data_IF_845368586348
#
_entry.id   IF_845368586348
#
_cell.length_a   1.000
_cell.length_b   1.000
_cell.length_c   1.000
_cell.angle_alpha   90.00
_cell.angle_beta   90.00
_cell.angle_gamma   90.00
#
_symmetry.space_group_name_H-M   'P 1'
#
loop_
_entity.id
_entity.type
_entity.pdbx_description
1 polymer ?
#
# COMPACT_ATOMS: atom_id res chain seq x y z
N UNK A 1 43.55 63.90 -7.60
CA UNK A 1 42.52 62.86 -6.93
C UNK A 1 42.26 62.58 -8.61
N UNK A 2 42.42 61.73 -9.13
CA UNK A 2 41.83 61.29 -10.68
C UNK A 2 40.88 60.62 -10.81
N UNK A 3 40.28 61.20 -11.68
CA UNK A 3 39.00 60.58 -12.17
C UNK A 3 39.03 59.39 -12.92
N UNK A 4 40.44 59.21 -13.76
CA UNK A 4 40.67 57.99 -14.69
C UNK A 4 40.61 56.18 -14.18
N UNK A 5 40.66 56.14 -12.73
CA UNK A 5 40.20 54.55 -12.36
C UNK A 5 39.23 54.05 -12.05
N UNK A 6 37.83 55.13 -12.14
CA UNK A 6 36.54 54.67 -12.08
C UNK A 6 36.28 53.82 -13.36
N UNK A 7 36.17 54.65 -14.16
CA UNK A 7 35.61 54.54 -15.52
C UNK A 7 36.27 53.07 -16.57
N UNK A 8 37.45 52.35 -16.17
CA UNK A 8 37.23 51.27 -16.46
C UNK A 8 36.98 49.90 -15.79
N UNK A 9 36.12 50.05 -14.34
CA UNK A 9 35.64 49.09 -13.69
C UNK A 9 34.10 48.57 -14.89
N UNK A 10 33.58 50.38 -15.21
CA UNK A 10 32.43 49.51 -15.65
C UNK A 10 31.95 48.83 -16.97
N UNK A 11 33.42 49.02 -17.37
CA UNK A 11 32.86 48.30 -18.60
C UNK A 11 33.66 46.74 -19.12
N UNK A 12 33.74 46.46 -17.52
CA UNK A 12 34.10 45.05 -17.13
C UNK A 12 33.08 44.61 -17.18
N UNK A 13 31.87 45.28 -16.13
CA UNK A 13 30.95 44.59 -15.70
C UNK A 13 29.68 44.29 -16.65
N UNK A 14 29.79 45.33 -17.78
CA UNK A 14 28.96 45.07 -18.90
C UNK A 14 28.47 43.82 -19.79
N UNK A 15 30.17 43.64 -20.10
CA UNK A 15 30.55 42.62 -21.29
C UNK A 15 30.25 41.41 -20.83
N UNK A 16 29.98 40.89 -19.52
CA UNK A 16 29.79 39.42 -18.59
C UNK A 16 28.47 39.33 -18.56
N UNK A 17 27.66 40.65 -18.86
CA UNK A 17 26.67 40.58 -18.34
C UNK A 17 25.30 40.03 -19.96
N UNK A 18 26.40 40.74 -21.16
CA UNK A 18 25.71 40.03 -22.60
C UNK A 18 25.91 39.16 -22.86
N UNK A 19 27.26 38.76 -22.44
CA UNK A 19 28.19 37.19 -22.69
C UNK A 19 26.60 35.58 -22.10
N UNK A 20 26.39 36.11 -21.03
CA UNK A 20 25.68 35.18 -20.18
C UNK A 20 24.03 35.56 -20.11
N UNK A 21 23.66 36.62 -20.86
CA UNK A 21 22.09 36.59 -21.89
C UNK A 21 22.24 36.26 -23.22
N UNK A 22 23.10 36.19 -23.88
CA UNK A 22 23.66 35.43 -24.83
C UNK A 22 23.88 33.97 -24.25
N UNK A 23 24.49 33.07 -23.71
CA UNK A 23 24.36 31.82 -23.59
C UNK A 23 22.99 31.02 -23.00
N UNK A 24 22.21 31.80 -22.30
CA UNK A 24 20.86 31.51 -21.81
C UNK A 24 19.75 31.43 -22.44
N UNK A 25 20.13 32.77 -23.89
CA UNK A 25 19.26 32.15 -24.88
C UNK A 25 19.49 31.01 -25.66
N UNK A 26 21.14 31.19 -25.92
CA UNK A 26 21.18 29.22 -26.97
C UNK A 26 20.79 28.45 -26.29
N UNK A 27 21.35 28.14 -24.86
CA UNK A 27 20.94 27.19 -24.15
C UNK A 27 19.21 26.74 -24.00
N UNK A 28 17.79 27.72 -24.14
CA UNK A 28 17.16 27.68 -24.15
C UNK A 28 16.45 27.70 -25.34
N UNK A 29 17.01 28.12 -26.87
CA UNK A 29 17.25 28.02 -27.92
C UNK A 29 17.27 26.01 -28.12
N UNK A 30 18.82 25.87 -27.56
CA UNK A 30 19.22 24.11 -28.02
C UNK A 30 18.16 23.43 -27.33
N UNK A 31 17.66 23.64 -26.06
CA UNK A 31 16.62 22.76 -25.19
C UNK A 31 15.04 22.76 -25.92
N UNK A 32 14.81 23.83 -26.67
CA UNK A 32 13.59 24.30 -27.56
C UNK A 32 13.84 23.31 -28.91
N UNK A 33 14.90 22.97 -29.30
CA UNK A 33 15.34 22.58 -30.86
C UNK A 33 15.29 21.34 -30.14
N UNK A 34 16.06 20.38 -29.68
CA UNK A 34 16.03 19.48 -28.98
C UNK A 34 14.55 18.87 -28.57
N UNK A 35 13.66 19.37 -27.69
CA UNK A 35 12.32 19.39 -27.68
C UNK A 35 11.64 18.98 -28.75
N UNK A 36 11.65 19.86 -29.61
CA UNK A 36 11.32 19.65 -31.64
C UNK A 36 11.53 18.84 -32.37
N UNK A 37 12.66 18.54 -31.92
CA UNK A 37 13.40 17.19 -32.99
C UNK A 37 12.91 15.62 -32.11
N UNK A 38 11.83 15.40 -31.35
CA UNK A 38 11.56 14.70 -31.41
C UNK A 38 10.40 14.06 -31.83
N UNK A 39 9.49 14.84 -32.39
CA UNK A 39 8.61 14.58 -33.13
C UNK A 39 8.71 14.49 -34.82
N UNK A 40 8.50 13.06 -35.14
CA UNK A 40 8.80 12.74 -36.71
C UNK A 40 10.08 11.97 -36.92
N UNK A 41 10.70 11.04 -36.27
CA UNK A 41 11.06 9.92 -36.27
C UNK A 41 10.54 8.45 -36.28
N UNK A 42 10.52 7.88 -37.67
CA UNK A 42 10.73 6.64 -38.02
C UNK A 42 10.48 5.42 -36.77
N UNK A 43 9.63 4.81 -36.56
CA UNK A 43 9.16 3.89 -35.23
C UNK A 43 10.06 2.38 -36.06
N UNK A 44 11.02 2.39 -35.39
CA UNK A 44 11.80 1.07 -35.63
C UNK A 44 12.51 0.73 -34.35
N UNK A 45 12.01 -0.42 -33.88
CA UNK A 45 12.51 -1.64 -33.09
C UNK A 45 12.85 -1.38 -31.90
N UNK A 46 12.03 -0.47 -30.82
CA UNK A 46 11.80 -0.92 -29.22
C UNK A 46 10.97 -1.81 -28.90
N UNK A 47 11.43 -2.48 -28.08
CA UNK A 47 10.03 -3.33 -27.69
C UNK A 47 9.04 -2.62 -27.06
N UNK A 48 7.49 -2.56 -28.06
CA UNK A 48 6.82 -1.22 -27.60
C UNK A 48 6.43 -1.43 -26.48
N UNK A 49 5.84 -0.23 -25.55
CA UNK A 49 5.15 0.03 -24.67
C UNK A 49 3.95 -0.66 -24.11
N UNK A 50 4.01 -2.21 -23.42
CA UNK A 50 2.60 -2.97 -23.72
C UNK A 50 1.94 -2.96 -22.16
N UNK A 51 0.40 -3.04 -22.13
CA UNK A 51 -0.12 -2.35 -21.07
C UNK A 51 -0.87 -4.04 -20.48
N UNK A 52 -1.32 -3.63 -19.27
CA UNK A 52 -1.90 -4.45 -18.30
C UNK A 52 -2.93 -3.44 -17.96
N UNK A 53 -4.20 -3.85 -18.34
CA UNK A 53 -5.31 -2.95 -18.09
C UNK A 53 -6.00 -3.96 -17.21
N UNK A 54 -6.20 -2.90 -16.11
CA UNK A 54 -7.07 -4.26 -14.91
C UNK A 54 -8.41 -3.38 -14.40
N UNK A 55 -9.25 -4.39 -14.66
CA UNK A 55 -11.04 -4.15 -14.05
C UNK A 55 -10.57 -5.19 -12.70
N UNK A 56 -11.03 -4.40 -11.73
CA UNK A 56 -10.91 -4.07 -10.45
C UNK A 56 -12.08 -4.67 -9.48
N UNK A 57 -12.46 -5.41 -9.20
CA UNK A 57 -13.91 -5.78 -8.56
C UNK A 57 -14.00 -4.69 -7.30
N UNK A 58 -12.99 -5.31 -6.21
CA UNK A 58 -13.03 -4.04 -4.76
C UNK A 58 -12.92 -3.06 -5.07
N UNK A 59 -12.70 -2.68 -6.24
CA UNK A 59 -12.37 -1.44 -6.41
C UNK A 59 -13.69 -0.64 -7.36
N UNK A 60 -14.49 -1.51 -7.99
CA UNK A 60 -15.56 -1.35 -8.57
C UNK A 60 -16.11 -1.07 -7.82
N UNK A 61 -16.60 -1.90 -7.16
CA UNK A 61 -18.06 -2.65 -6.33
C UNK A 61 -17.98 -2.27 -4.93
N UNK A 62 -17.35 -1.04 -4.36
CA UNK A 62 -17.33 -0.38 -3.30
C UNK A 62 -16.38 -1.72 -2.05
N UNK A 63 -15.53 -2.91 -2.37
CA UNK A 63 -14.77 -3.17 -1.49
C UNK A 63 -14.21 -2.53 -0.24
N UNK A 64 -14.08 -3.17 0.79
CA UNK A 64 -13.37 -2.26 1.76
C UNK A 64 -11.60 -2.61 1.38
N UNK A 65 -11.18 -1.30 2.29
CA UNK A 65 -9.73 -0.92 1.76
C UNK A 65 -8.71 -1.64 1.76
N UNK A 66 -8.80 -3.10 2.58
CA UNK A 66 -8.19 -4.09 2.32
C UNK A 66 -7.81 -4.89 1.26
N UNK A 67 -9.36 -5.16 0.32
CA UNK A 67 -9.42 -6.32 -0.64
C UNK A 67 -8.85 -5.20 -1.65
N UNK A 68 -9.10 -3.88 -1.46
CA UNK A 68 -8.62 -2.76 -2.88
C UNK A 68 -7.25 -2.64 -2.70
N UNK A 69 -6.40 -2.97 -1.39
CA UNK A 69 -4.84 -2.99 -1.48
C UNK A 69 -4.61 -4.20 -2.28
N UNK A 70 -4.99 -5.41 -2.09
CA UNK A 70 -4.91 -6.82 -2.47
C UNK A 70 -4.44 -6.54 -4.07
N UNK A 71 -5.94 -6.37 -4.51
CA UNK A 71 -6.03 -6.46 -5.90
C UNK A 71 -5.24 -4.97 -6.76
N UNK A 72 -4.90 -3.94 -6.28
CA UNK A 72 -3.95 -2.93 -6.84
C UNK A 72 -2.40 -3.68 -6.52
N UNK A 73 -2.12 -3.83 -5.35
CA UNK A 73 -0.67 -4.80 -5.23
C UNK A 73 -0.57 -6.10 -6.66
N UNK A 74 -1.75 -6.97 -6.71
CA UNK A 74 -1.92 -8.27 -7.54
C UNK A 74 -1.87 -8.01 -8.82
N UNK A 75 -2.48 -6.76 -9.35
CA UNK A 75 -2.47 -6.11 -10.86
C UNK A 75 -0.68 -5.47 -10.97
N UNK A 76 -0.11 -4.53 -9.87
CA UNK A 76 1.52 -4.06 -10.23
C UNK A 76 2.31 -5.34 -10.07
N UNK A 77 1.89 -6.44 -9.29
CA UNK A 77 2.66 -7.63 -8.93
C UNK A 77 2.86 -8.49 -10.66
N UNK A 78 1.35 -8.82 -11.45
CA UNK A 78 0.95 -9.38 -12.01
C UNK A 78 1.30 -8.76 -13.58
N UNK A 79 1.29 -7.76 -13.76
CA UNK A 79 2.40 -6.88 -14.87
C UNK A 79 3.49 -6.40 -14.84
N UNK A 80 4.23 -6.68 -13.60
CA UNK A 80 5.53 -6.94 -14.14
C UNK A 80 6.01 -8.18 -14.02
N UNK A 81 5.24 -9.46 -13.97
CA UNK A 81 5.79 -10.95 -14.14
C UNK A 81 5.83 -10.71 -15.99
N UNK A 82 4.70 -10.34 -16.46
CA UNK A 82 4.39 -10.40 -17.16
C UNK A 82 5.11 -9.10 -18.42
N UNK A 83 5.57 -8.82 -17.82
CA UNK A 83 6.46 -7.02 -18.28
C UNK A 83 5.51 -5.95 -19.17
N UNK A 84 4.52 -5.49 -18.16
CA UNK A 84 3.31 -4.84 -18.85
C UNK A 84 3.51 -3.61 -17.87
N UNK A 85 2.95 -2.82 -18.33
CA UNK A 85 2.51 -1.11 -17.62
C UNK A 85 1.01 -1.60 -16.91
N UNK A 86 1.27 -1.69 -15.78
CA UNK A 86 -0.70 -2.23 -15.14
C UNK A 86 -1.12 -0.42 -15.44
N UNK A 87 -2.66 -0.17 -16.11
CA UNK A 87 -3.10 0.45 -16.00
C UNK A 87 -4.52 0.49 -15.70
N UNK A 88 -4.99 1.50 -15.04
CA UNK A 88 -6.32 1.78 -14.71
C UNK A 88 -7.04 2.78 -15.86
N UNK A 89 -8.07 2.05 -16.72
CA UNK A 89 -8.82 3.01 -17.57
C UNK A 89 -10.18 3.79 -17.32
N UNK A 90 -10.66 3.00 -16.41
CA UNK A 90 -12.01 3.32 -16.09
C UNK A 90 -12.18 4.68 -15.42
N UNK A 91 -12.72 5.74 -15.69
CA UNK A 91 -13.16 6.80 -15.00
C UNK A 91 -13.32 6.55 -13.26
N UNK A 92 -14.42 5.85 -13.44
CA UNK A 92 -14.58 5.82 -11.53
C UNK A 92 -13.89 5.14 -10.84
N UNK A 93 -13.06 4.16 -11.50
CA UNK A 93 -11.81 3.53 -10.94
C UNK A 93 -10.92 4.52 -10.71
N UNK A 94 -10.62 5.51 -11.47
CA UNK A 94 -9.55 6.14 -11.15
C UNK A 94 -9.61 7.27 -10.21
N UNK A 95 -11.05 7.84 -9.92
CA UNK A 95 -11.43 8.40 -8.66
C UNK A 95 -11.25 7.83 -7.21
N UNK A 96 -11.66 6.68 -7.61
CA UNK A 96 -11.28 5.50 -6.59
C UNK A 96 -10.30 5.30 -5.85
N UNK A 97 -9.05 5.46 -6.72
CA UNK A 97 -7.71 5.17 -6.89
C UNK A 97 -7.27 6.57 -6.04
N UNK A 98 -8.02 7.80 -6.76
CA UNK A 98 -7.44 9.13 -6.31
C UNK A 98 -7.72 9.50 -4.44
N UNK A 99 -9.11 9.02 -3.92
CA UNK A 99 -9.47 8.55 -2.61
C UNK A 99 -9.18 7.44 -1.79
N UNK A 100 -8.16 6.23 -2.26
CA UNK A 100 -7.58 5.50 -2.06
C UNK A 100 -6.57 6.31 -1.40
N UNK A 101 -5.81 7.20 -2.36
CA UNK A 101 -4.40 7.17 -2.40
C UNK A 101 -3.86 8.73 -1.02
N UNK A 102 -5.42 9.13 -0.67
CA UNK A 102 -5.58 10.04 0.41
C UNK A 102 -5.02 9.24 1.61
N UNK A 103 -5.31 7.94 1.73
CA UNK A 103 -5.15 7.08 2.55
C UNK A 103 -3.38 6.42 2.67
N UNK A 104 -3.23 6.07 1.05
CA UNK A 104 -1.85 5.44 0.89
C UNK A 104 -0.91 6.15 -0.13
N UNK A 105 -0.33 7.24 -0.13
CA UNK A 105 0.15 7.96 -1.41
C UNK A 105 0.88 7.92 -2.30
N UNK A 106 1.90 6.69 -1.91
CA UNK A 106 2.55 6.26 -3.08
C UNK A 106 1.94 4.77 -4.27
N UNK A 107 0.52 4.60 -3.89
CA UNK A 107 -0.21 3.81 -4.88
C UNK A 107 -0.85 4.36 -5.78
N UNK A 108 -0.76 6.15 -6.15
CA UNK A 108 -1.17 6.64 -7.10
C UNK A 108 -0.10 6.64 -8.29
N UNK A 109 1.16 6.38 -7.93
CA UNK A 109 2.40 7.15 -8.54
C UNK A 109 2.53 5.41 -9.67
N UNK A 110 1.84 4.32 -9.59
CA UNK A 110 2.63 3.04 -9.74
C UNK A 110 0.94 2.83 -11.02
N UNK A 111 0.21 3.73 -11.16
CA UNK A 111 -0.58 3.55 -12.35
C UNK A 111 -0.87 4.94 -13.27
N UNK A 112 -0.36 4.59 -14.33
CA UNK A 112 -0.45 5.51 -15.37
C UNK A 112 -1.54 5.47 -16.55
N UNK A 113 -1.82 6.75 -16.43
CA UNK A 113 -2.66 7.11 -17.84
C UNK A 113 -2.15 7.35 -19.06
N UNK A 114 -2.41 6.09 -19.95
CA UNK A 114 -1.78 5.92 -21.27
C UNK A 114 -3.11 5.86 -21.86
N UNK A 115 -3.67 6.92 -22.66
CA UNK A 115 -4.67 6.57 -24.01
C UNK A 115 -4.75 5.71 -24.68
N UNK A 116 -3.19 5.04 -25.34
CA UNK A 116 -3.20 4.00 -25.92
C UNK A 116 -3.16 2.43 -25.83
N UNK A 117 -3.58 2.76 -24.16
CA UNK A 117 -3.69 1.31 -23.56
C UNK A 117 -5.40 1.02 -23.82
N UNK A 118 -6.28 2.17 -24.17
CA UNK A 118 -7.89 1.55 -24.13
C UNK A 118 -8.17 0.89 -25.20
N UNK A 119 -7.83 0.78 -26.03
CA UNK A 119 -8.05 -0.15 -26.98
C UNK A 119 -7.12 -1.49 -26.64
N UNK A 120 -7.87 -2.43 -25.67
CA UNK A 120 -7.12 -3.81 -25.32
C UNK A 120 -8.12 -5.29 -25.89
N UNK A 121 -7.27 -5.85 -25.69
CA UNK A 121 -8.11 -7.86 -25.79
C UNK A 121 -7.95 -7.80 -24.31
N UNK A 122 -9.67 -8.54 -24.17
CA UNK A 122 -9.51 -8.98 -23.07
C UNK A 122 -9.10 -10.20 -22.92
N UNK A 123 -8.94 -10.45 -21.79
CA UNK A 123 -8.37 -12.15 -21.18
C UNK A 123 -9.34 -12.31 -20.24
N UNK A 124 -9.97 -13.64 -20.31
CA UNK A 124 -10.99 -14.59 -19.82
C UNK A 124 -9.89 -14.99 -18.46
N UNK A 125 -10.60 -14.76 -17.54
CA UNK A 125 -10.27 -15.52 -16.00
C UNK A 125 -11.45 -16.17 -14.98
N UNK A 126 -11.60 -17.22 -15.96
CA UNK A 126 -12.90 -17.67 -14.81
C UNK A 126 -12.35 -18.00 -13.59
N UNK A 127 -13.19 -17.70 -12.67
CA UNK A 127 -13.16 -17.28 -11.91
C UNK A 127 -13.77 -18.87 -10.61
N UNK A 128 -13.31 -20.20 -10.59
CA UNK A 128 -14.02 -20.98 -10.00
C UNK A 128 -14.22 -20.77 -8.58
N UNK A 129 -12.83 -20.38 -8.16
CA UNK A 129 -13.44 -20.11 -6.47
C UNK A 129 -12.52 -19.05 -6.21
N UNK A 130 -13.43 -17.95 -5.31
CA UNK A 130 -12.62 -16.56 -4.89
C UNK A 130 -11.48 -16.93 -3.76
N UNK A 131 -10.43 -16.26 -3.78
CA UNK A 131 -9.76 -16.48 -2.36
C UNK A 131 -8.48 -17.39 -2.22
N UNK A 132 -8.11 -17.93 -3.75
CA UNK A 132 -7.34 -19.27 -3.44
C UNK A 132 -6.36 -18.23 -5.05
N UNK A 133 -4.87 -18.55 -4.70
CA UNK A 133 -3.77 -17.90 -5.57
C UNK A 133 -4.13 -18.92 -7.40
N UNK A 134 -4.43 -18.08 -8.37
CA UNK A 134 -5.10 -18.97 -9.71
C UNK A 134 -3.63 -18.54 -10.63
N UNK A 135 -2.04 -19.26 -10.61
CA UNK A 135 -1.76 -19.18 -11.81
C UNK A 135 -1.54 -19.10 -13.02
N UNK A 136 -3.46 -20.02 -13.26
CA UNK A 136 -3.51 -19.53 -14.48
C UNK A 136 -3.41 -18.36 -15.57
N UNK A 137 -3.99 -17.58 -14.50
CA UNK A 137 -3.68 -15.83 -15.00
C UNK A 137 -2.43 -15.42 -15.75
N UNK A 138 -1.57 -16.08 -15.42
CA UNK A 138 0.21 -15.18 -15.39
C UNK A 138 0.08 -16.23 -17.22
N UNK A 139 -0.50 -17.45 -17.33
CA UNK A 139 0.15 -18.34 -18.60
C UNK A 139 -0.91 -17.78 -19.42
N UNK A 140 -2.10 -17.69 -19.17
CA UNK A 140 -3.43 -16.87 -19.90
C UNK A 140 -3.12 -15.22 -20.37
N UNK A 141 -2.57 -14.65 -19.95
CA UNK A 141 -1.71 -13.25 -20.16
C UNK A 141 -0.37 -13.26 -20.94
N UNK A 142 0.61 -14.27 -20.50
CA UNK A 142 1.64 -14.60 -21.22
C UNK A 142 1.07 -15.54 -22.84
N UNK A 143 -0.06 -16.16 -23.34
CA UNK A 143 -0.40 -16.57 -24.29
C UNK A 143 -1.12 -15.40 -25.06
N UNK A 144 -1.10 -14.19 -24.70
CA UNK A 144 -1.68 -12.82 -25.32
C UNK A 144 -0.14 -11.57 -25.51
N UNK A 145 1.17 -12.71 -25.12
CA UNK A 145 2.33 -11.56 -25.48
C UNK A 145 2.64 -10.56 -26.24
N UNK A 146 2.09 -10.94 -27.75
CA UNK A 146 2.40 -9.92 -28.85
C UNK A 146 1.23 -8.92 -28.84
N UNK A 147 0.37 -8.90 -28.33
CA UNK A 147 -0.53 -7.61 -27.95
C UNK A 147 -0.10 -6.84 -27.11
N UNK A 148 -0.47 -5.42 -27.42
CA UNK A 148 0.03 -4.25 -26.77
C UNK A 148 -0.05 -4.35 -25.72
N UNK A 149 -2.45 -3.79 -26.27
CA UNK A 149 -2.73 -4.04 -25.04
C UNK A 149 -3.45 -5.15 -24.12
N UNK A 150 -3.58 -5.49 -23.21
CA UNK A 150 -4.65 -6.71 -22.75
C UNK A 150 -5.51 -5.86 -21.53
N UNK A 151 -6.81 -6.54 -21.32
CA UNK A 151 -7.70 -6.22 -20.28
C UNK A 151 -7.61 -7.45 -19.68
N UNK A 152 -7.96 -7.57 -18.16
CA UNK A 152 -7.90 -8.90 -17.47
C UNK A 152 -8.80 -8.32 -16.21
N UNK A 153 -10.00 -8.99 -15.79
CA UNK A 153 -10.61 -8.60 -14.68
C UNK A 153 -10.26 -9.64 -13.74
N UNK A 154 -9.96 -8.71 -12.62
CA UNK A 154 -9.40 -9.58 -11.51
C UNK A 154 -10.35 -9.52 -10.35
N UNK A 155 -10.64 -10.68 -9.25
CA UNK A 155 -11.44 -10.41 -7.81
C UNK A 155 -10.67 -10.58 -6.75
N UNK A 156 -10.53 -9.87 -5.85
CA UNK A 156 -10.13 -9.80 -4.76
C UNK A 156 -8.59 -10.23 -4.37
N UNK A 157 -8.33 -10.78 -4.70
CA UNK A 157 -6.70 -11.72 -4.77
C UNK A 157 -5.75 -11.96 -3.55
N UNK A 158 -7.17 -12.13 -2.44
CA UNK A 158 -6.38 -12.32 -1.29
C UNK A 158 -5.45 -13.22 -0.70
N UNK A 159 -4.33 -13.12 -1.24
CA UNK A 159 -3.37 -13.99 -1.41
C UNK A 159 -2.14 -13.25 -1.55
N UNK A 160 -1.08 -13.23 -0.59
CA UNK A 160 0.28 -12.92 -0.53
C UNK A 160 0.86 -13.52 -2.00
N UNK A 161 0.90 -14.92 -2.54
CA UNK A 161 1.36 -14.79 -3.46
C UNK A 161 0.74 -14.40 -5.22
N UNK A 162 -0.04 -13.68 -4.80
CA UNK A 162 -0.02 -12.62 -5.85
C UNK A 162 1.08 -11.22 -6.52
N UNK A 163 1.75 -11.02 -4.97
CA UNK A 163 2.68 -10.00 -5.14
C UNK A 163 3.81 -10.48 -4.28
N UNK A 164 4.37 -12.12 -4.49
CA UNK A 164 5.77 -12.31 -3.85
C UNK A 164 6.78 -11.44 -4.36
N UNK A 165 6.50 -11.11 -5.87
CA UNK A 165 7.96 -11.06 -7.12
C UNK A 165 8.09 -9.25 -7.11
N UNK A 166 7.12 -8.94 -5.61
CA UNK A 166 7.58 -7.44 -4.79
C UNK A 166 8.52 -7.39 -4.21
N UNK A 167 9.65 -6.81 -4.07
CA UNK A 167 10.94 -6.44 -3.20
C UNK A 167 9.74 -5.86 -1.60
N UNK A 168 9.76 -6.26 -0.85
CA UNK A 168 9.39 -5.96 0.79
C UNK A 168 9.41 -4.79 1.04
N UNK A 169 10.79 -3.90 0.27
CA UNK A 169 10.73 -2.70 0.79
C UNK A 169 9.91 -1.84 -0.12
N UNK A 170 9.10 -2.34 -1.27
CA UNK A 170 8.53 -1.85 -2.34
C UNK A 170 7.19 -1.84 -2.31
N UNK A 171 6.66 -2.95 -1.12
CA UNK A 171 4.87 -3.42 -1.03
C UNK A 171 5.04 -3.06 0.51
N UNK A 172 5.97 -2.46 1.09
CA UNK A 172 6.04 -1.38 2.46
C UNK A 172 5.71 0.13 2.05
N UNK A 173 6.58 0.56 1.23
CA UNK A 173 6.23 1.91 0.59
C UNK A 173 5.00 1.71 0.26
N UNK A 174 4.06 0.91 -0.89
CA UNK A 174 2.77 0.88 -1.16
C UNK A 174 2.00 1.21 -0.41
N UNK A 175 1.73 0.23 0.99
CA UNK A 175 1.05 0.26 2.08
C UNK A 175 1.15 1.41 3.23
N UNK A 176 2.36 2.31 3.03
CA UNK A 176 2.78 3.00 4.27
C UNK A 176 1.49 4.20 4.15
N UNK A 177 1.29 4.72 5.18
CA UNK A 177 -0.27 5.75 5.26
C UNK A 177 0.08 6.70 5.32
N UNK A 178 -0.64 7.73 4.99
CA UNK A 178 -0.21 9.40 4.80
C UNK A 178 0.10 9.89 6.29
N UNK A 179 0.65 11.13 5.95
CA UNK A 179 1.16 11.87 7.35
C UNK A 179 -0.15 11.59 8.31
N UNK A 180 -1.78 12.18 8.18
CA UNK A 180 -2.87 11.92 9.39
C UNK A 180 -2.72 10.61 9.56
N UNK A 181 -2.68 9.38 8.38
CA UNK A 181 -2.62 8.44 9.32
C UNK A 181 -1.69 7.79 10.30
N UNK A 182 -0.79 8.91 9.81
CA UNK A 182 0.64 8.29 10.74
C UNK A 182 0.63 9.11 12.26
N UNK A 183 0.11 10.11 12.36
CA UNK A 183 -0.33 11.19 13.30
C UNK A 183 -1.36 10.21 14.26
N UNK A 184 -2.29 9.99 13.64
CA UNK A 184 -3.28 9.00 14.54
C UNK A 184 -2.72 7.61 14.99
N UNK A 185 -2.16 7.02 14.21
CA UNK A 185 -1.63 5.88 14.97
C UNK A 185 -0.59 6.10 15.91
N UNK A 186 0.36 6.64 16.02
CA UNK A 186 1.23 7.67 17.21
C UNK A 186 0.59 8.24 17.98
N UNK A 187 -0.11 9.36 17.80
CA UNK A 187 -0.30 10.50 18.94
C UNK A 187 -2.18 9.38 19.88
N UNK A 188 -2.49 9.27 18.49
CA UNK A 188 -4.31 9.20 18.64
C UNK A 188 -4.53 7.54 19.74
N UNK A 189 -4.31 6.59 18.85
CA UNK A 189 -4.89 5.44 19.08
C UNK A 189 -4.98 4.86 20.60
N UNK A 190 -3.42 5.28 21.17
CA UNK A 190 -3.25 5.02 22.50
C UNK A 190 -2.74 6.18 22.93
N UNK A 191 -3.69 6.89 23.65
CA UNK A 191 -3.01 8.43 24.24
C UNK A 191 -2.73 8.52 25.78
N UNK A 192 -2.88 7.57 26.71
CA UNK A 192 -2.95 6.56 27.55
C UNK A 192 -1.80 5.54 27.89
N UNK A 193 -1.03 5.08 26.86
CA UNK A 193 -0.14 4.20 27.45
C UNK A 193 0.78 4.43 25.97
N UNK A 194 1.77 5.47 26.12
CA UNK A 194 2.78 6.18 25.34
C UNK A 194 3.73 4.81 25.02
N UNK A 195 3.49 4.17 23.62
CA UNK A 195 4.16 4.04 22.76
C UNK A 195 5.52 3.08 23.11
N UNK A 196 6.04 1.96 23.55
CA UNK A 196 6.81 1.11 23.31
C UNK A 196 7.64 0.49 22.24
N UNK A 197 8.61 1.02 21.66
CA UNK A 197 9.55 0.51 20.25
C UNK A 197 10.46 -0.72 21.23
N UNK A 198 10.95 -0.91 22.20
CA UNK A 198 11.13 -1.70 22.58
C UNK A 198 10.92 -3.08 23.34
N UNK A 199 9.49 -3.20 23.31
CA UNK A 199 8.71 -3.85 23.92
C UNK A 199 8.23 -4.83 22.42
N UNK A 200 7.82 -6.42 22.65
CA UNK A 200 7.56 -7.26 22.05
C UNK A 200 5.37 -6.74 21.22
N UNK A 201 5.51 -6.41 20.52
CA UNK A 201 4.22 -5.68 20.41
C UNK A 201 3.28 -6.49 19.59
N UNK A 202 1.89 -7.14 20.29
CA UNK A 202 1.29 -7.97 19.07
C UNK A 202 0.40 -7.50 18.99
N UNK A 203 -0.39 -7.14 17.72
CA UNK A 203 -1.45 -6.42 17.46
C UNK A 203 -2.64 -7.39 16.76
N UNK A 204 -4.10 -7.21 18.01
CA UNK A 204 -5.02 -8.18 17.46
C UNK A 204 -5.96 -7.10 16.49
N UNK A 205 -6.47 -7.83 15.53
CA UNK A 205 -7.72 -7.12 14.69
C UNK A 205 -8.87 -7.70 14.72
N UNK A 206 -9.68 -7.28 15.42
CA UNK A 206 -10.91 -7.75 15.41
C UNK A 206 -12.21 -7.22 14.73
N UNK A 207 -12.56 -7.55 13.49
CA UNK A 207 -13.60 -7.39 12.32
C UNK A 207 -15.03 -7.57 12.96
N UNK A 208 -15.80 -7.01 13.44
CA UNK A 208 -17.13 -7.44 13.35
C UNK A 208 -18.13 -6.48 12.81
N UNK A 209 -18.15 -5.08 12.98
CA UNK A 209 -19.25 -4.00 12.31
C UNK A 209 -20.43 -4.22 11.51
N UNK A 210 -20.13 -4.34 10.10
CA UNK A 210 -21.22 -4.62 9.19
C UNK A 210 -21.05 -6.16 9.02
N UNK A 211 -19.84 -7.53 10.06
CA UNK A 211 -20.32 -8.81 9.40
C UNK A 211 -20.70 -9.23 10.23
N UNK A 212 -21.45 -8.58 11.00
CA UNK A 212 -22.77 -8.89 11.70
C UNK A 212 -23.96 -9.34 11.22
N UNK A 213 -24.27 -8.70 10.08
CA UNK A 213 -25.10 -8.41 9.61
C UNK A 213 -25.20 -9.64 8.24
N UNK A 214 -23.68 -9.56 8.05
CA UNK A 214 -23.35 -10.53 6.45
C UNK A 214 -23.47 -11.67 6.52
N UNK A 215 -24.42 -12.13 5.38
CA UNK A 215 -24.50 -13.42 5.14
C UNK A 215 -23.48 -14.32 4.35
N UNK A 216 -22.14 -13.36 3.70
CA UNK A 216 -20.99 -13.64 3.14
C UNK A 216 -19.74 -14.06 4.06
N UNK A 217 -19.73 -12.75 5.27
CA UNK A 217 -18.62 -12.65 6.13
C UNK A 217 -19.34 -13.39 7.71
N UNK A 218 -18.59 -13.99 8.28
CA UNK A 218 -18.63 -14.36 9.83
C UNK A 218 -17.78 -12.81 10.59
N UNK A 219 -18.23 -12.35 11.46
CA UNK A 219 -17.46 -11.62 12.25
C UNK A 219 -16.58 -12.18 13.19
N UNK A 220 -15.64 -11.75 13.83
CA UNK A 220 -14.54 -11.86 15.28
C UNK A 220 -15.80 -12.37 15.96
N UNK A 221 -15.20 -13.79 16.74
CA UNK A 221 -16.13 -14.14 17.75
C UNK A 221 -14.98 -14.44 18.79
N UNK A 222 -15.42 -14.21 19.97
CA UNK A 222 -14.45 -13.72 21.17
C UNK A 222 -13.73 -15.18 21.51
N UNK A 223 -14.45 -15.99 21.71
CA UNK A 223 -13.56 -17.52 22.20
C UNK A 223 -12.74 -17.93 21.18
N UNK A 224 -12.78 -17.95 20.00
CA UNK A 224 -11.39 -18.23 18.92
C UNK A 224 -10.47 -16.71 19.12
N UNK A 225 -11.20 -15.20 19.20
CA UNK A 225 -9.70 -14.45 19.55
C UNK A 225 -8.98 -14.04 20.73
N UNK A 226 -9.80 -14.56 21.41
CA UNK A 226 -9.12 -15.10 23.07
C UNK A 226 -7.88 -15.97 22.47
N UNK A 227 -8.32 -17.53 22.37
CA UNK A 227 -7.65 -18.61 22.69
C UNK A 227 -6.37 -18.16 21.43
N UNK A 228 -6.67 -17.39 20.33
CA UNK A 228 -5.53 -17.16 19.31
C UNK A 228 -4.56 -16.24 19.75
N UNK A 229 -4.77 -15.22 20.65
CA UNK A 229 -4.30 -14.12 21.11
C UNK A 229 -3.53 -14.68 22.70
N UNK A 230 -4.28 -15.74 23.02
CA UNK A 230 -3.39 -16.26 24.12
C UNK A 230 -2.39 -17.32 23.75
N UNK A 231 -2.59 -18.30 22.38
CA UNK A 231 -1.28 -18.86 21.90
C UNK A 231 0.00 -17.89 21.27
N UNK A 232 -0.49 -17.09 20.43
CA UNK A 232 0.11 -15.89 20.12
C UNK A 232 1.41 -15.39 21.01
N UNK A 233 0.68 -14.80 22.41
CA UNK A 233 1.38 -14.22 23.85
C UNK A 233 2.22 -15.34 24.45
N UNK A 234 1.81 -16.79 23.97
CA UNK A 234 2.81 -17.70 24.60
C UNK A 234 3.88 -18.26 23.74
N UNK A 235 3.73 -18.02 22.46
CA UNK A 235 4.81 -18.33 21.38
C UNK A 235 5.69 -17.04 21.47
N UNK A 236 5.23 -15.91 21.31
CA UNK A 236 5.89 -14.40 22.00
C UNK A 236 7.09 -14.59 23.03
N UNK A 237 6.63 -15.40 23.95
CA UNK A 237 7.09 -15.56 25.55
C UNK A 237 8.19 -16.76 25.26
N UNK A 238 8.15 -18.03 23.90
CA UNK A 238 9.15 -18.84 23.76
C UNK A 238 9.92 -18.73 22.90
N UNK A 239 9.72 -17.40 22.17
CA UNK A 239 10.82 -16.92 20.51
C UNK A 239 11.35 -15.77 21.42
N UNK A 240 10.91 -14.90 22.02
CA UNK A 240 11.68 -13.77 21.94
C UNK A 240 11.47 -13.22 23.75
N UNK A 241 12.47 -12.64 24.36
CA UNK A 241 12.42 -12.47 25.57
C UNK A 241 12.25 -10.89 26.11
N UNK A 242 11.68 -10.17 25.36
CA UNK A 242 10.84 -8.87 25.58
C UNK A 242 9.91 -9.47 25.89
N UNK A 243 9.07 -8.71 27.29
CA UNK A 243 8.09 -8.73 27.45
C UNK A 243 6.45 -8.07 26.33
N UNK A 244 6.15 -9.30 25.85
CA UNK A 244 4.98 -9.28 25.29
C UNK A 244 3.47 -8.14 25.67
N UNK A 245 3.43 -7.15 24.61
CA UNK A 245 2.55 -6.27 25.06
C UNK A 245 1.41 -6.17 23.93
N UNK A 246 0.23 -6.20 24.25
CA UNK A 246 -1.11 -7.00 23.40
C UNK A 246 -1.70 -5.31 22.81
N UNK A 247 -2.37 -5.27 21.57
CA UNK A 247 -3.09 -3.68 21.63
C UNK A 247 -4.23 -4.64 20.18
N UNK A 248 -5.57 -3.92 20.98
CA UNK A 248 -6.69 -4.56 19.99
C UNK A 248 -7.26 -3.40 18.99
N UNK A 249 -7.46 -3.71 18.03
CA UNK A 249 -7.71 -3.10 17.06
C UNK A 249 -9.64 -3.70 16.80
N UNK A 250 -10.71 -2.69 17.04
CA UNK A 250 -11.94 -3.48 16.33
C UNK A 250 -12.85 -2.02 15.79
N UNK A 251 -13.59 -2.57 15.14
CA UNK A 251 -14.72 -1.68 14.76
C UNK A 251 -16.22 -1.51 15.59
N UNK A 252 -15.91 -2.83 16.79
CA UNK A 252 -16.44 -2.44 17.75
C UNK A 252 -16.35 -2.44 19.02
N UNK A 253 -15.68 -1.11 19.31
CA UNK A 253 -15.01 -1.11 20.35
C UNK A 253 -15.78 -1.47 22.16
N UNK A 254 -16.70 -1.51 22.37
CA UNK A 254 -17.25 -1.73 23.07
C UNK A 254 -17.58 -3.41 23.80
N UNK A 255 -17.73 -3.94 22.17
CA UNK A 255 -17.80 -5.28 22.39
C UNK A 255 -16.43 -5.72 22.47
N UNK A 256 -15.76 -5.09 22.02
CA UNK A 256 -14.45 -5.90 22.09
C UNK A 256 -13.88 -5.62 23.51
N UNK A 257 -13.81 -4.48 24.10
CA UNK A 257 -13.95 -4.13 25.79
C UNK A 257 -14.60 -5.35 26.55
N UNK A 258 -15.78 -5.63 26.37
CA UNK A 258 -16.58 -6.68 27.12
C UNK A 258 -16.25 -7.99 27.02
N UNK A 259 -16.00 -8.43 25.61
CA UNK A 259 -16.32 -9.89 25.10
C UNK A 259 -14.67 -10.14 24.90
N UNK A 260 -13.53 -9.25 24.58
CA UNK A 260 -12.65 -9.67 25.16
C UNK A 260 -11.38 -9.41 25.89
N UNK A 261 -11.45 -8.70 26.36
CA UNK A 261 -10.58 -7.57 27.40
C UNK A 261 -10.81 -7.87 28.34
N UNK A 262 -12.27 -7.79 28.85
CA UNK A 262 -12.92 -8.03 30.22
C UNK A 262 -12.70 -9.89 30.37
N UNK A 263 -13.00 -10.14 29.18
CA UNK A 263 -12.87 -11.40 29.51
C UNK A 263 -11.64 -12.64 29.47
N UNK A 264 -10.70 -11.85 28.91
CA UNK A 264 -9.54 -12.49 28.72
C UNK A 264 -8.90 -12.32 30.69
N UNK A 265 -9.18 -10.62 31.21
CA UNK A 265 -9.04 -10.37 32.10
C UNK A 265 -9.59 -10.90 33.56
N UNK A 266 -10.74 -11.72 33.31
CA UNK A 266 -11.60 -12.37 33.85
C UNK A 266 -10.90 -14.28 34.31
N UNK A 267 -9.92 -14.57 33.07
CA UNK A 267 -9.68 -16.23 33.03
C UNK A 267 -8.44 -16.41 33.62
N UNK A 268 -8.11 -15.17 34.82
CA UNK A 268 -6.52 -15.12 35.07
C UNK A 268 -5.55 -15.36 33.80
N UNK A 269 -5.79 -15.86 33.36
CA UNK A 269 -4.82 -16.00 31.93
C UNK A 269 -3.43 -15.55 31.83
N UNK A 270 -3.18 -14.28 32.40
CA UNK A 270 -2.00 -13.36 31.94
C UNK A 270 -1.45 -12.18 33.37
N UNK A 271 -0.69 -11.95 33.79
CA UNK A 271 0.21 -10.26 33.74
C UNK A 271 0.44 -9.23 32.49
N UNK A 272 -0.44 -10.11 31.41
CA UNK A 272 -0.13 -8.81 30.34
C UNK A 272 -1.48 -8.29 29.83
N UNK A 273 -1.35 -6.90 30.36
CA UNK A 273 -2.58 -5.51 29.84
C UNK A 273 -2.47 -5.94 28.70
N UNK A 274 -3.81 -6.11 27.57
CA UNK A 274 -4.57 -5.57 26.61
C UNK A 274 -4.38 -4.21 26.40
N UNK A 275 -4.34 -3.53 25.87
CA UNK A 275 -4.95 -1.71 25.14
C UNK A 275 -5.77 -2.21 23.82
N UNK A 276 -7.23 -1.64 24.66
CA UNK A 276 -7.76 -1.39 23.45
C UNK A 276 -7.47 -0.09 22.88
N UNK A 277 -7.79 -0.03 21.23
CA UNK A 277 -7.35 0.91 20.53
C UNK A 277 -8.67 2.27 20.80
N UNK A 278 -8.68 3.82 20.82
CA UNK A 278 -9.30 4.69 21.08
C UNK A 278 -10.21 4.52 19.55
N UNK A 279 -11.75 4.51 19.96
CA UNK A 279 -12.61 5.11 19.14
C UNK A 279 -12.80 6.23 18.84
N UNK A 280 -11.89 6.82 17.25
CA UNK A 280 -12.27 8.50 17.10
C UNK A 280 -12.83 8.26 16.38
N UNK A 281 -13.65 9.47 16.44
CA UNK A 281 -14.51 10.17 14.97
C UNK A 281 -13.58 10.39 13.97
N UNK A 282 -13.48 10.52 12.74
CA UNK A 282 -12.82 10.57 11.15
C UNK A 282 -11.44 9.93 11.58
N UNK A 283 -11.14 8.91 12.02
CA UNK A 283 -9.95 7.95 12.30
C UNK A 283 -9.66 7.95 10.38
N UNK A 284 -8.72 8.12 9.97
CA UNK A 284 -8.27 7.35 8.84
C UNK A 284 -8.64 5.95 8.67
N UNK A 285 -8.87 5.12 7.73
CA UNK A 285 -9.44 3.60 7.66
C UNK A 285 -8.17 3.10 7.72
N UNK A 286 -7.04 3.66 7.42
CA UNK A 286 -5.75 3.19 7.38
C UNK A 286 -4.58 3.63 8.40
N UNK A 287 -5.52 3.95 9.93
CA UNK A 287 -4.70 4.55 10.92
C UNK A 287 -3.98 3.25 11.60
N UNK A 288 -4.76 2.41 12.03
CA UNK A 288 -5.08 0.56 12.34
C UNK A 288 -3.50 -0.11 11.64
N UNK A 289 -3.55 -0.07 10.57
CA UNK A 289 -2.89 -0.60 9.80
C UNK A 289 -1.12 0.16 9.74
N UNK A 290 -1.34 1.46 9.58
CA UNK A 290 -0.38 2.27 9.83
C UNK A 290 0.45 2.06 11.14
N UNK A 291 -0.14 1.73 12.28
CA UNK A 291 0.19 1.36 13.60
C UNK A 291 0.56 -0.25 14.12
N UNK A 292 0.06 -0.80 12.87
CA UNK A 292 0.36 -2.22 12.82
C UNK A 292 1.65 -2.37 11.80
N UNK A 293 1.87 -1.48 10.94
CA UNK A 293 3.08 -1.67 10.06
C UNK A 293 4.58 -0.83 10.69
N UNK A 294 4.52 0.39 11.55
CA UNK A 294 4.99 0.41 12.49
C UNK A 294 5.63 0.14 13.97
N UNK A 295 5.03 -0.57 14.62
CA UNK A 295 4.83 -1.04 15.83
C UNK A 295 4.84 -2.53 16.32
N UNK A 296 3.77 -2.81 15.18
CA UNK A 296 3.59 -4.46 16.12
C UNK A 296 4.83 -5.48 14.88
N UNK A 297 5.36 -6.54 16.10
CA UNK A 297 6.51 -7.72 15.78
C UNK A 297 5.47 -8.48 15.56
N UNK A 298 4.20 -8.67 15.68
CA UNK A 298 3.42 -10.04 15.47
C UNK A 298 1.57 -9.54 15.07
N UNK A 299 0.88 -9.79 13.92
CA UNK A 299 -0.34 -9.59 13.55
C UNK A 299 -1.62 -10.96 13.81
N UNK A 300 -2.54 -10.41 14.49
CA UNK A 300 -3.14 -11.04 14.69
C UNK A 300 -4.50 -11.06 13.89
N UNK A 301 -5.01 -11.40 12.77
CA UNK A 301 -6.43 -11.04 12.09
C UNK A 301 -7.49 -11.76 13.14
N UNK A 302 -8.61 -11.46 13.37
CA UNK A 302 -9.77 -11.78 13.73
C UNK A 302 -10.76 -11.81 12.25
N UNK A 303 -11.90 -12.53 12.14
CA UNK A 303 -12.91 -12.14 11.01
C UNK A 303 -12.83 -13.35 10.03
N UNK A 304 -13.65 -13.62 9.15
CA UNK A 304 -13.23 -14.05 8.21
C UNK A 304 -13.58 -13.59 6.46
N UNK A 305 -12.26 -13.56 6.19
CA UNK A 305 -11.10 -13.60 4.41
C UNK A 305 -10.46 -12.21 4.70
N UNK A 306 -10.01 -12.12 6.11
CA UNK A 306 -8.72 -11.61 6.32
C UNK A 306 -7.79 -12.86 6.98
N UNK A 307 -7.99 -14.01 6.83
CA UNK A 307 -7.15 -15.18 7.44
C UNK A 307 -5.85 -15.06 6.34
N UNK A 308 -5.07 -14.12 6.70
CA UNK A 308 -3.73 -14.30 5.99
C UNK A 308 -3.10 -13.72 7.66
N UNK A 309 -2.50 -14.92 8.60
CA UNK A 309 -1.70 -14.52 9.38
C UNK A 309 -0.29 -13.90 8.82
N UNK A 310 -0.64 -12.76 8.53
CA UNK A 310 0.80 -11.58 7.85
C UNK A 310 1.52 -11.89 9.63
N UNK A 311 2.28 -12.95 9.50
CA UNK A 311 3.48 -12.79 10.87
C UNK A 311 4.86 -12.05 9.57
N UNK A 312 4.52 -10.72 9.87
CA UNK A 312 5.75 -9.82 9.01
C UNK A 312 6.78 -9.82 10.49
N UNK A 313 6.99 -10.75 10.43
CA UNK A 313 8.65 -11.03 11.88
C UNK A 313 9.40 -10.89 11.35
N UNK A 314 9.62 -9.28 11.84
CA UNK A 314 10.82 -8.48 12.09
C UNK A 314 12.12 -9.54 12.26
N UNK A 315 12.97 -10.53 12.09
CA UNK A 315 14.10 -10.86 12.42
C UNK A 315 15.09 -9.77 12.11
N UNK A 316 15.14 -8.70 12.66
CA UNK A 316 16.40 -7.60 12.84
C UNK A 316 17.79 -8.82 12.97
N UNK A 317 17.94 -9.38 12.43
CA UNK A 317 19.34 -10.02 12.63
C UNK A 317 19.39 -11.34 12.45
N UNK A 318 19.69 -11.57 11.37
CA UNK A 318 21.10 -12.60 10.87
C UNK A 318 21.52 -12.49 9.14
N UNK A 319 22.40 -10.99 9.25
CA UNK A 319 23.54 -11.21 8.25
C UNK A 319 23.97 -12.24 8.32
N UNK A 320 24.18 -13.06 7.72
CA UNK A 320 25.42 -13.97 7.19
C UNK A 320 25.42 -14.19 5.52
#
# INVERSE_FOLDING_TARGET
>A
MNAAHIQRSYWKVSCWSLVLASLIVIYSLVAILQLSNKSLGSYSGAAGERCLVGSLHAMGDGGGIGNVMFELLGLIAIAKEVKRIPVIVEPSLLSRLDEISTYFPYIRSRFQRKEFCKNHVYVSTPLDFCCKHDERIIRRLESKSSMYSVAVHLRYLQSFKYFWNLGRAEVFRAVSGSERATFVATERLFPKNRLRRQQLNICVHARRGDFTASTMHLPSISEFTIAAMQFLIEKARSEDSRSPHVYVFSDSADWAEQNIIESYLASNASDIVQLLASNIIGKPPNAEWEFSRLYCDRVLLTGTRLQTILTLSGSKGMQH
#
